data_IF_191065402514
#
_entry.id   IF_191065402514
#
_cell.length_a   1.000
_cell.length_b   1.000
_cell.length_c   1.000
_cell.angle_alpha   90.00
_cell.angle_beta   90.00
_cell.angle_gamma   90.00
#
_symmetry.space_group_name_H-M   'P 1'
#
loop_
_entity.id
_entity.type
_entity.pdbx_description
1 polymer ?
#
# COMPACT_ATOMS: atom_id res chain seq x y z
N UNK A 1 -11.52 -40.33 -2.36
CA UNK A 1 -11.39 -39.19 -2.46
C UNK A 1 -9.71 -38.87 -1.17
N UNK A 2 -8.82 -38.57 -1.90
CA UNK A 2 -7.40 -38.58 -1.28
C UNK A 2 -6.72 -36.90 -0.53
N UNK A 3 -6.38 -37.47 0.44
CA UNK A 3 -6.34 -36.13 1.40
C UNK A 3 -5.55 -35.03 0.58
N UNK A 4 -4.47 -35.28 -0.37
CA UNK A 4 -3.48 -34.71 -1.16
C UNK A 4 -4.35 -33.42 -2.14
N UNK A 5 -5.64 -34.20 -2.52
CA UNK A 5 -6.47 -33.09 -3.71
C UNK A 5 -7.18 -32.36 -2.55
N UNK A 6 -7.41 -32.40 -1.52
CA UNK A 6 -7.91 -31.37 -0.67
C UNK A 6 -6.93 -30.63 0.19
N UNK A 7 -5.95 -30.75 0.13
CA UNK A 7 -4.42 -29.63 0.75
C UNK A 7 -4.21 -28.66 -0.61
N UNK A 8 -4.45 -29.59 -1.96
CA UNK A 8 -4.25 -28.67 -2.84
C UNK A 8 -5.20 -27.57 -3.80
N UNK A 9 -6.38 -28.11 -3.48
CA UNK A 9 -7.25 -27.12 -3.38
C UNK A 9 -7.70 -26.08 -2.10
N UNK A 10 -7.09 -26.33 -1.09
CA UNK A 10 -7.54 -25.57 -0.22
C UNK A 10 -6.52 -24.35 -0.08
N UNK A 11 -5.41 -24.64 -0.64
CA UNK A 11 -3.88 -23.75 -0.95
C UNK A 11 -4.34 -23.18 -2.21
N UNK A 12 -4.70 -23.80 -3.63
CA UNK A 12 -4.96 -22.87 -4.48
C UNK A 12 -6.10 -21.60 -4.45
N UNK A 13 -7.37 -21.71 -3.09
CA UNK A 13 -7.78 -21.05 -2.49
C UNK A 13 -7.24 -19.51 -2.34
N UNK A 14 -6.18 -19.54 -1.81
CA UNK A 14 -5.61 -18.85 -0.63
C UNK A 14 -4.34 -18.13 -1.60
N UNK A 15 -4.02 -18.55 -2.58
CA UNK A 15 -2.95 -17.96 -3.60
C UNK A 15 -3.13 -16.93 -4.91
N UNK A 16 -4.26 -16.65 -4.56
CA UNK A 16 -5.03 -15.75 -6.01
C UNK A 16 -4.93 -14.52 -4.90
N UNK A 17 -4.37 -13.40 -5.80
CA UNK A 17 -4.38 -11.61 -5.18
C UNK A 17 -5.86 -11.50 -5.57
N UNK A 18 -6.29 -10.82 -4.31
CA UNK A 18 -7.87 -10.34 -4.53
C UNK A 18 -8.17 -9.40 -5.39
N UNK A 19 -8.74 -8.76 -5.82
CA UNK A 19 -9.75 -7.77 -6.59
C UNK A 19 -9.52 -6.76 -6.06
N UNK A 20 -8.17 -6.03 -6.34
CA UNK A 20 -8.81 -4.75 -5.56
C UNK A 20 -8.97 -3.75 -6.54
N UNK A 21 -9.46 -4.10 -7.83
CA UNK A 21 -9.46 -2.98 -8.74
C UNK A 21 -10.51 -1.92 -8.54
N UNK A 22 -10.63 -0.56 -9.11
CA UNK A 22 -12.00 -0.19 -8.69
C UNK A 22 -11.61 1.52 -7.85
N UNK A 23 -12.77 1.78 -7.08
CA UNK A 23 -13.06 3.33 -6.48
C UNK A 23 -13.24 2.90 -5.21
N UNK A 24 -12.06 3.45 -4.29
CA UNK A 24 -12.19 3.22 -2.85
C UNK A 24 -12.44 4.72 -2.21
N UNK A 25 -13.02 4.68 -1.10
CA UNK A 25 -12.88 5.91 -0.16
C UNK A 25 -13.10 6.19 1.47
N UNK A 26 -12.11 6.27 2.06
CA UNK A 26 -11.97 6.91 3.11
C UNK A 26 -11.27 8.00 3.82
N UNK A 27 -11.00 7.63 5.13
CA UNK A 27 -10.59 8.92 5.77
C UNK A 27 -9.24 8.67 6.18
N UNK A 28 -7.80 9.19 5.91
CA UNK A 28 -6.76 9.06 6.80
C UNK A 28 -6.88 9.61 8.36
N UNK A 29 -6.61 8.67 8.91
CA UNK A 29 -5.81 9.10 10.79
C UNK A 29 -4.48 9.51 11.10
N UNK A 30 -3.90 10.16 11.37
CA UNK A 30 -2.13 9.94 11.88
C UNK A 30 -2.38 10.10 12.80
N UNK A 31 -1.43 8.78 13.67
CA UNK A 31 -1.42 8.56 15.35
C UNK A 31 0.27 8.76 15.40
N UNK A 32 0.78 9.32 16.29
CA UNK A 32 0.28 9.85 17.53
C UNK A 32 -0.66 11.50 16.64
N UNK A 33 -1.94 12.25 16.87
CA UNK A 33 -2.59 12.99 16.33
C UNK A 33 -1.16 14.28 16.66
N UNK A 34 -1.17 15.04 14.99
CA UNK A 34 -0.04 15.79 15.15
C UNK A 34 -1.27 17.21 15.51
N UNK A 35 -0.67 18.55 15.62
CA UNK A 35 -1.27 19.56 15.79
C UNK A 35 -1.21 20.02 14.20
N UNK A 36 -2.30 19.51 13.77
CA UNK A 36 -2.46 19.69 12.09
C UNK A 36 -4.44 18.87 11.56
N UNK A 37 -4.29 19.47 10.39
CA UNK A 37 -5.62 19.11 10.13
C UNK A 37 -5.83 16.99 10.09
N UNK A 38 -6.90 16.72 11.27
CA UNK A 38 -6.82 15.73 11.47
C UNK A 38 -7.02 14.39 10.95
N UNK A 39 -7.82 14.78 9.99
CA UNK A 39 -8.60 13.93 8.48
C UNK A 39 -8.02 14.11 7.48
N UNK A 40 -7.91 13.45 6.17
CA UNK A 40 -7.61 13.37 5.02
C UNK A 40 -8.82 12.99 4.27
N UNK A 41 -9.28 13.10 3.70
CA UNK A 41 -10.41 12.50 3.16
C UNK A 41 -9.47 12.03 1.73
N UNK A 42 -9.28 10.44 1.38
CA UNK A 42 -9.05 9.38 0.23
C UNK A 42 -9.67 9.28 -0.62
N UNK A 43 -9.38 9.38 -1.68
CA UNK A 43 -10.13 8.45 -2.94
C UNK A 43 -9.07 7.88 -3.84
N UNK A 44 -8.71 6.56 -3.40
CA UNK A 44 -7.95 6.11 -4.59
C UNK A 44 -9.01 5.26 -5.67
N UNK A 45 -8.27 5.03 -7.08
CA UNK A 45 -8.87 4.45 -8.32
C UNK A 45 -7.57 3.68 -8.61
N UNK A 46 -7.88 2.25 -8.13
CA UNK A 46 -7.04 1.15 -8.58
C UNK A 46 -7.35 0.51 -9.84
N UNK A 47 -6.16 -0.11 -10.48
CA UNK A 47 -6.38 -1.13 -11.64
C UNK A 47 -5.72 -2.61 -11.06
N UNK A 48 -6.39 -3.31 -11.65
CA UNK A 48 -5.99 -4.75 -11.56
C UNK A 48 -4.56 -4.67 -11.30
N UNK A 49 -4.47 -5.99 -10.59
CA UNK A 49 -2.73 -6.12 -10.60
C UNK A 49 -2.06 -6.71 -11.57
N UNK A 50 -0.99 -5.78 -11.81
CA UNK A 50 0.02 -5.96 -13.64
C UNK A 50 0.02 -7.75 -13.89
N UNK A 51 -0.39 -8.91 -14.89
CA UNK A 51 -0.03 -9.78 -15.02
C UNK A 51 0.78 -9.90 -16.14
N UNK A 52 1.52 -9.20 -16.81
CA UNK A 52 2.41 -9.45 -17.92
C UNK A 52 3.69 -8.35 -17.36
N UNK A 53 4.62 -9.17 -17.49
CA UNK A 53 6.29 -8.59 -17.05
C UNK A 53 6.06 -6.54 -17.74
N UNK A 54 7.34 -6.14 -17.00
CA UNK A 54 6.74 -4.16 -18.22
C UNK A 54 5.66 -3.90 -18.47
N UNK A 55 4.70 -4.42 -17.68
CA UNK A 55 3.47 -3.89 -17.92
C UNK A 55 2.75 -3.04 -16.54
N UNK A 56 2.30 -2.25 -16.25
CA UNK A 56 1.69 -0.98 -15.56
C UNK A 56 0.45 -1.12 -15.61
N UNK A 57 -0.42 -0.65 -14.26
CA UNK A 57 -1.63 -0.52 -14.09
C UNK A 57 -2.38 0.87 -12.88
N UNK A 58 -2.93 1.53 -13.22
CA UNK A 58 -3.13 2.85 -12.85
C UNK A 58 -3.49 2.87 -11.36
N UNK A 59 -2.77 3.43 -10.32
CA UNK A 59 -2.81 3.14 -8.34
C UNK A 59 -2.61 4.93 -8.97
N UNK A 60 -4.26 5.36 -8.46
CA UNK A 60 -4.23 6.91 -8.57
C UNK A 60 -4.88 7.40 -7.19
N UNK A 61 -3.79 8.49 -6.92
CA UNK A 61 -5.20 8.84 -5.18
C UNK A 61 -5.17 9.99 -5.12
N UNK A 62 -6.40 10.25 -4.70
CA UNK A 62 -6.98 12.05 -4.90
C UNK A 62 -6.80 12.11 -2.57
N UNK A 63 -6.02 13.48 -2.43
CA UNK A 63 -6.17 13.38 -1.45
C UNK A 63 -7.08 15.04 -1.30
N UNK A 64 -7.55 14.81 0.25
CA UNK A 64 -8.89 16.25 0.59
C UNK A 64 -9.14 16.69 1.81
N UNK A 65 -8.64 17.85 1.74
CA UNK A 65 -9.32 18.50 3.39
C UNK A 65 -10.37 19.50 2.99
N UNK A 66 -11.74 19.34 3.90
CA UNK A 66 -12.07 20.35 3.99
C UNK A 66 -12.82 20.54 2.29
N UNK A 67 -13.05 19.27 1.36
CA UNK A 67 -13.28 19.29 0.26
C UNK A 67 -12.52 20.03 -0.83
N UNK A 68 -11.15 20.71 -0.67
CA UNK A 68 -10.35 20.77 -1.33
C UNK A 68 -9.20 20.38 -1.51
N UNK A 69 -8.81 20.07 -3.03
CA UNK A 69 -7.94 18.77 -3.09
C UNK A 69 -6.61 19.33 -2.61
N UNK A 70 -5.57 18.51 -1.84
CA UNK A 70 -4.66 18.93 -1.34
C UNK A 70 -3.46 18.31 -2.03
N UNK A 71 -3.66 16.96 -2.05
CA UNK A 71 -2.85 16.21 -3.45
C UNK A 71 -3.37 15.21 -4.33
N UNK A 72 -2.64 15.63 -5.57
CA UNK A 72 -2.94 14.16 -6.58
C UNK A 72 -1.59 13.61 -6.34
N UNK A 73 -1.63 12.25 -6.40
CA UNK A 73 -0.79 11.04 -6.90
C UNK A 73 -1.05 10.27 -8.33
N UNK A 74 -0.35 10.31 -8.79
CA UNK A 74 -0.37 9.31 -10.11
C UNK A 74 0.23 8.54 -10.29
N UNK A 75 0.15 7.48 -9.43
CA UNK A 75 0.93 6.28 -9.37
C UNK A 75 0.78 4.74 -10.34
N UNK A 76 1.70 4.65 -10.81
CA UNK A 76 1.51 3.41 -10.98
C UNK A 76 2.10 2.21 -10.23
N UNK A 77 1.63 0.74 -10.64
CA UNK A 77 1.62 -0.23 -10.38
C UNK A 77 2.06 -1.05 -11.08
N UNK A 78 3.32 -1.70 -10.90
CA UNK A 78 4.16 -2.41 -12.31
C UNK A 78 4.35 -3.80 -11.66
N UNK A 79 4.73 -4.33 -12.86
CA UNK A 79 5.19 -5.95 -12.65
C UNK A 79 6.46 -5.71 -13.40
N UNK A 80 7.85 -6.25 -12.32
CA UNK A 80 8.88 -6.82 -12.85
C UNK A 80 9.16 -8.34 -13.22
N UNK A 81 9.56 -8.65 -12.38
CA UNK A 81 10.13 -10.22 -12.78
C UNK A 81 9.20 -11.44 -12.51
N UNK A 82 8.39 -11.58 -11.87
CA UNK A 82 7.39 -12.46 -11.01
C UNK A 82 6.29 -12.16 -10.80
N UNK A 83 5.73 -12.95 -10.04
CA UNK A 83 4.07 -11.96 -9.83
C UNK A 83 4.25 -11.74 -8.64
N UNK A 84 5.18 -11.45 -7.32
CA UNK A 84 5.38 -10.89 -6.39
C UNK A 84 6.04 -9.83 -6.40
N UNK A 85 7.35 -9.86 -7.61
CA UNK A 85 8.20 -8.66 -7.76
C UNK A 85 7.54 -7.25 -8.88
N UNK A 86 6.74 -6.18 -7.70
CA UNK A 86 6.10 -5.72 -8.13
C UNK A 86 6.82 -4.09 -7.88
N UNK A 87 6.53 -2.95 -8.51
CA UNK A 87 6.92 -1.77 -8.01
C UNK A 87 5.80 -0.77 -8.20
N UNK A 88 6.06 0.18 -7.45
CA UNK A 88 5.35 1.63 -7.80
C UNK A 88 6.12 2.71 -8.29
N UNK A 89 5.57 3.33 -9.38
CA UNK A 89 6.09 4.17 -10.28
C UNK A 89 5.40 5.46 -9.91
N UNK A 90 5.70 6.54 -9.16
CA UNK A 90 5.09 7.65 -8.82
C UNK A 90 5.21 8.80 -9.84
N UNK A 91 5.52 8.26 -11.02
CA UNK A 91 5.59 9.74 -12.17
C UNK A 91 6.14 10.52 -12.60
N UNK A 92 7.12 10.67 -11.29
CA UNK A 92 8.24 11.77 -11.29
C UNK A 92 9.71 11.33 -11.34
N UNK A 93 9.79 9.66 -11.50
CA UNK A 93 10.89 9.48 -11.68
C UNK A 93 11.54 8.56 -10.88
N UNK A 94 10.63 9.04 -9.29
CA UNK A 94 10.63 7.74 -8.17
C UNK A 94 9.81 6.03 -8.64
N UNK A 95 10.82 5.28 -8.35
CA UNK A 95 10.19 3.98 -8.16
C UNK A 95 10.66 3.27 -6.73
N UNK A 96 9.34 3.23 -6.10
CA UNK A 96 9.66 2.63 -5.12
C UNK A 96 9.36 0.73 -5.36
N UNK A 97 10.08 0.27 -4.58
CA UNK A 97 10.42 -1.26 -4.90
C UNK A 97 9.03 -1.92 -3.29
N UNK A 98 8.10 -2.69 -4.61
CA UNK A 98 6.86 -3.46 -4.10
C UNK A 98 6.70 -4.89 -3.73
N UNK A 99 6.36 -5.67 -3.02
CA UNK A 99 6.29 -6.73 -2.73
C UNK A 99 4.90 -7.00 -2.32
N UNK A 100 4.31 -8.15 -2.97
CA UNK A 100 2.91 -8.87 -2.30
C UNK A 100 3.83 -9.44 -1.80
N UNK A 101 3.37 -9.76 -0.24
CA UNK A 101 3.68 -10.84 1.10
C UNK A 101 2.58 -10.88 1.96
N UNK A 102 2.57 -12.30 1.98
CA UNK A 102 1.32 -12.71 3.59
C UNK A 102 -0.11 -11.72 3.05
N UNK A 103 -0.39 -11.78 2.19
CA UNK A 103 -1.74 -11.03 1.42
C UNK A 103 -1.98 -9.94 1.41
N UNK A 104 -0.66 -9.02 1.68
CA UNK A 104 -0.27 -7.54 1.79
C UNK A 104 0.45 -7.07 0.40
N UNK A 105 -0.16 -6.01 0.42
CA UNK A 105 1.32 -4.99 -0.76
C UNK A 105 2.02 -4.25 0.52
N UNK A 106 3.41 -4.22 -0.22
CA UNK A 106 4.62 -3.70 1.12
C UNK A 106 5.59 -2.70 0.45
N UNK A 107 5.91 -1.77 0.94
CA UNK A 107 6.69 -0.68 0.20
C UNK A 107 7.70 -0.18 1.19
N UNK A 108 8.84 -0.61 1.59
CA UNK A 108 9.74 -0.12 2.30
C UNK A 108 11.12 0.49 1.75
N UNK A 109 10.99 2.37 2.18
CA UNK A 109 11.91 3.01 1.08
C UNK A 109 12.27 4.62 2.19
N UNK A 110 13.33 4.48 2.29
CA UNK A 110 13.95 6.04 2.60
C UNK A 110 13.92 6.74 2.28
N UNK A 111 13.66 8.01 3.26
CA UNK A 111 13.72 9.64 2.99
C UNK A 111 14.30 10.24 3.52
N UNK A 112 15.71 10.57 3.32
CA UNK A 112 16.51 11.47 4.12
C UNK A 112 17.08 10.66 5.28
N UNK A 113 16.64 11.07 6.54
CA UNK A 113 16.71 10.25 7.89
C UNK A 113 15.21 9.29 8.04
N UNK A 114 14.46 9.24 7.15
CA UNK A 114 12.82 8.60 7.57
C UNK A 114 12.96 7.52 6.92
N UNK A 115 12.46 6.14 7.16
CA UNK A 115 12.53 5.06 7.11
C UNK A 115 10.78 5.24 7.21
N UNK A 116 10.09 4.60 5.66
CA UNK A 116 9.17 4.46 5.53
C UNK A 116 8.46 3.06 5.30
N UNK A 117 7.11 2.74 5.96
CA UNK A 117 7.06 1.23 5.61
C UNK A 117 5.74 1.22 5.16
N UNK A 118 5.03 1.07 4.13
CA UNK A 118 3.51 0.98 3.79
C UNK A 118 3.02 0.00 3.13
N UNK A 119 1.97 -0.17 4.02
CA UNK A 119 0.94 -1.79 4.34
C UNK A 119 -0.28 -1.44 3.41
N UNK A 120 -0.56 -2.20 1.97
CA UNK A 120 -1.76 -2.12 2.13
C UNK A 120 -2.24 -3.29 1.85
N UNK A 121 -3.41 -3.38 2.34
CA UNK A 121 -4.10 -5.00 2.17
C UNK A 121 -6.07 -5.16 2.59
N UNK A 122 -6.65 -6.36 1.66
CA UNK A 122 -7.94 -6.38 1.62
C UNK A 122 -8.28 -7.19 3.15
N UNK A 123 -9.29 -6.92 4.17
CA UNK A 123 -9.92 -7.45 5.22
C UNK A 123 -11.39 -7.22 5.09
N UNK A 124 -11.80 -8.46 4.26
CA UNK A 124 -13.33 -8.62 3.70
C UNK A 124 -13.61 -7.45 2.79
N UNK A 125 -14.15 -6.96 2.92
CA UNK A 125 -15.02 -5.48 1.79
C UNK A 125 -13.93 -4.11 1.95
N UNK A 126 -13.19 -4.34 3.37
CA UNK A 126 -12.41 -3.17 3.80
C UNK A 126 -11.19 -2.94 2.40
N UNK A 127 -10.74 -1.94 1.92
CA UNK A 127 -8.71 -1.97 2.05
C UNK A 127 -8.40 -0.91 3.07
N UNK A 128 -7.63 -1.94 3.56
CA UNK A 128 -6.80 -0.87 4.31
C UNK A 128 -5.30 -0.67 4.21
N UNK A 129 -5.10 0.57 4.20
CA UNK A 129 -3.16 1.35 4.08
C UNK A 129 -3.02 1.73 5.62
N UNK A 130 -1.63 1.25 5.55
CA UNK A 130 -0.58 1.86 6.72
C UNK A 130 0.58 2.39 6.06
N UNK A 131 1.13 3.67 6.75
CA UNK A 131 1.98 4.10 6.22
C UNK A 131 2.31 4.52 7.71
N UNK A 132 4.15 3.30 8.05
CA UNK A 132 4.55 3.74 9.42
C UNK A 132 5.86 4.48 9.02
N UNK A 133 6.32 5.71 9.69
CA UNK A 133 7.12 6.68 9.89
C UNK A 133 8.21 6.57 10.53
N UNK A 134 9.60 5.95 10.87
CA UNK A 134 10.08 5.49 11.49
C UNK A 134 11.70 6.64 11.65
N UNK A 135 12.37 7.27 12.48
CA UNK A 135 13.67 7.79 12.79
C UNK A 135 14.39 7.17 12.22
N UNK A 136 15.36 7.08 11.04
CA UNK A 136 16.50 6.09 10.77
C UNK A 136 17.47 6.55 10.56
N UNK A 137 18.00 7.38 12.03
CA UNK A 137 19.44 7.75 11.83
C UNK A 137 20.61 6.82 11.09
N UNK A 138 21.55 7.31 10.71
CA UNK A 138 22.81 6.72 10.64
C UNK A 138 23.66 6.30 11.71
N UNK A 139 24.07 5.13 12.17
CA UNK A 139 24.59 4.63 13.16
C UNK A 139 25.76 4.07 12.72
N UNK A 140 26.72 4.07 13.54
CA UNK A 140 27.95 2.87 13.91
C UNK A 140 28.16 1.82 14.57
N UNK A 141 26.49 1.75 15.04
CA UNK A 141 26.25 0.39 16.20
C UNK A 141 25.93 -1.04 15.41
N UNK A 142 26.23 -1.94 15.72
CA UNK A 142 26.06 -2.96 15.01
C UNK A 142 24.05 -3.51 15.16
N UNK A 143 23.90 -2.90 16.75
CA UNK A 143 22.10 -3.15 16.59
C UNK A 143 21.78 -1.61 16.78
N UNK A 144 20.36 -0.85 16.48
CA UNK A 144 19.35 0.28 16.76
C UNK A 144 18.11 0.34 16.87
N UNK A 145 18.19 0.62 18.19
CA UNK A 145 16.66 0.82 18.40
C UNK A 145 15.98 1.79 17.57
N UNK A 146 15.22 1.61 16.94
CA UNK A 146 14.64 2.69 16.02
C UNK A 146 13.40 3.31 16.54
N UNK A 147 12.64 4.44 16.55
CA UNK A 147 11.93 5.37 17.14
C UNK A 147 10.57 5.13 16.07
N UNK A 148 9.63 4.41 16.17
CA UNK A 148 8.07 4.90 15.45
C UNK A 148 8.25 6.54 15.64
N UNK A 149 7.67 7.21 14.77
CA UNK A 149 7.36 8.54 14.89
C UNK A 149 6.08 8.78 14.45
N UNK A 150 4.99 8.47 13.76
CA UNK A 150 3.65 8.30 13.12
C UNK A 150 3.08 7.35 12.35
N UNK A 151 2.40 7.09 12.72
CA UNK A 151 1.23 5.85 11.39
C UNK A 151 0.11 6.47 11.34
N UNK A 152 -0.02 6.47 10.01
CA UNK A 152 -0.92 6.78 8.86
C UNK A 152 -1.95 5.96 8.51
N UNK A 153 -3.07 5.95 8.90
CA UNK A 153 -4.07 4.60 9.08
C UNK A 153 -5.22 5.07 7.69
N UNK A 154 -5.61 4.29 7.22
CA UNK A 154 -6.85 4.56 6.33
C UNK A 154 -7.16 3.18 6.05
N UNK A 155 -9.01 3.20 6.17
CA UNK A 155 -9.53 2.38 6.14
C UNK A 155 -10.62 2.70 4.90
N UNK A 156 -10.80 2.46 4.12
CA UNK A 156 -11.18 2.48 2.69
C UNK A 156 -12.75 1.37 2.39
N UNK A 157 -13.99 2.12 1.76
CA UNK A 157 -14.43 1.37 1.54
C UNK A 157 -14.66 1.72 -0.06
N UNK A 158 -14.96 0.38 -0.82
CA UNK A 158 -15.46 0.74 -2.36
C UNK A 158 -16.68 1.57 -3.00
N UNK A 159 -16.74 2.13 -3.75
CA UNK A 159 -17.70 2.69 -3.83
C UNK A 159 -18.44 2.02 -5.01
N UNK A 160 -19.52 1.40 -4.98
CA UNK A 160 -20.39 0.83 -5.46
C UNK A 160 -21.52 2.40 -6.45
N UNK A 161 -21.25 2.09 -7.91
CA UNK A 161 -21.71 3.10 -8.87
C UNK A 161 -22.99 2.90 -9.02
#
# INVERSE_FOLDING_TARGET
>A
MNSESIFNHIFMLLLDKPDWSGTWRGMMKVEPAEAGPTQLEVTLELGAFPTVENNCTKWYGTYRQNGQIQVIKDYQLCRRNSDDDLFTDERNGIILDTQWIGGALVSSYKVDNIFYIAIMRMRGDILEEEIWTVDDKNTNQAVESLRTLAIYRLEMKRVTV
#
